data_IF_487939037037
#
_entry.id   IF_487939037037
#
_cell.length_a   1.000
_cell.length_b   1.000
_cell.length_c   1.000
_cell.angle_alpha   90.00
_cell.angle_beta   90.00
_cell.angle_gamma   90.00
#
_symmetry.space_group_name_H-M   'P 1'
#
loop_
_entity.id
_entity.type
_entity.pdbx_description
1 polymer ?
#
# COMPACT_ATOMS: atom_id res chain seq x y z
N UNK A 1 24.21 -10.42 -2.85
CA UNK A 1 23.29 -10.16 -1.73
C UNK A 1 22.16 -9.60 -1.34
N UNK A 2 21.99 -8.05 -1.69
CA UNK A 2 21.08 -7.44 -2.29
C UNK A 2 19.64 -7.68 -2.43
N UNK A 3 19.98 -8.43 -4.07
CA UNK A 3 18.67 -9.17 -5.22
C UNK A 3 17.95 -9.79 -3.96
N UNK A 4 18.91 -10.69 -3.57
CA UNK A 4 17.73 -11.99 -2.68
C UNK A 4 17.72 -11.16 -1.62
N UNK A 5 17.65 -10.76 -0.82
CA UNK A 5 16.80 -10.09 0.08
C UNK A 5 15.46 -9.65 -0.36
N UNK A 6 15.65 -8.25 -1.42
CA UNK A 6 14.25 -7.89 -2.06
C UNK A 6 13.60 -8.82 -2.29
N UNK A 7 13.93 -10.32 -3.14
CA UNK A 7 12.97 -10.66 -3.10
C UNK A 7 12.30 -11.62 -2.42
N UNK A 8 12.88 -12.10 -1.22
CA UNK A 8 12.73 -13.02 -0.25
C UNK A 8 11.21 -11.91 0.22
N UNK A 9 11.66 -10.29 0.67
CA UNK A 9 10.92 -9.67 0.85
C UNK A 9 10.01 -9.59 -0.19
N UNK A 10 9.59 -8.90 -1.21
CA UNK A 10 8.58 -9.35 -2.12
C UNK A 10 7.62 -10.79 -2.26
N UNK A 11 8.45 -11.83 -2.01
CA UNK A 11 7.62 -12.75 -1.67
C UNK A 11 6.83 -12.97 -0.55
N UNK A 12 7.22 -12.66 0.57
CA UNK A 12 6.94 -12.40 1.75
C UNK A 12 5.61 -11.47 1.59
N UNK A 13 5.75 -10.17 1.15
CA UNK A 13 4.38 -9.44 0.50
C UNK A 13 3.65 -9.82 0.10
N UNK A 14 3.76 -10.94 -1.30
CA UNK A 14 2.80 -11.47 -2.15
C UNK A 14 2.26 -12.39 -1.41
N UNK A 15 2.88 -13.25 -0.42
CA UNK A 15 2.61 -14.45 0.55
C UNK A 15 1.42 -13.86 1.49
N UNK A 16 1.76 -12.70 2.22
CA UNK A 16 0.84 -12.26 3.35
C UNK A 16 -0.55 -11.54 2.43
N UNK A 17 -0.31 -11.44 1.43
CA UNK A 17 -1.64 -10.71 0.51
C UNK A 17 -2.29 -11.78 -0.21
N UNK A 18 -1.56 -13.25 -0.48
CA UNK A 18 -1.96 -14.28 -1.12
C UNK A 18 -2.45 -15.40 -0.38
N UNK A 19 -1.91 -15.34 1.02
CA UNK A 19 -2.17 -16.65 1.98
C UNK A 19 -3.89 -16.52 2.63
N UNK A 20 -4.30 -15.23 2.77
CA UNK A 20 -5.64 -15.04 3.07
C UNK A 20 -6.38 -15.64 2.08
N UNK A 21 -5.93 -15.01 0.90
CA UNK A 21 -6.78 -15.52 -0.02
C UNK A 21 -6.85 -17.17 -0.86
N UNK A 22 -5.97 -18.02 0.15
CA UNK A 22 -6.01 -19.16 0.15
C UNK A 22 -6.81 -19.58 0.95
N UNK A 23 -5.97 -19.84 2.18
CA UNK A 23 -6.75 -20.23 3.63
C UNK A 23 -8.19 -19.92 4.16
N UNK A 24 -8.46 -18.77 3.26
CA UNK A 24 -10.15 -18.44 3.37
C UNK A 24 -11.00 -19.00 2.47
N UNK A 25 -11.43 -20.58 2.99
CA UNK A 25 -12.60 -21.36 1.93
C UNK A 25 -13.60 -20.16 2.01
N UNK A 26 -14.17 -20.16 0.57
CA UNK A 26 -15.37 -19.00 0.00
C UNK A 26 -16.69 -19.61 1.01
N UNK A 27 -17.07 -19.33 1.81
CA UNK A 27 -18.49 -19.64 2.64
C UNK A 27 -19.59 -19.42 1.45
N UNK A 28 -20.14 -20.18 0.92
CA UNK A 28 -21.55 -20.19 0.17
C UNK A 28 -22.19 -19.11 1.09
N UNK A 29 -22.80 -18.07 1.01
CA UNK A 29 -23.78 -17.14 1.90
C UNK A 29 -24.97 -18.50 2.02
N UNK A 30 -26.17 -18.10 2.98
CA UNK A 30 -27.36 -18.97 3.47
C UNK A 30 -28.16 -18.92 1.87
N UNK A 31 -28.15 -18.25 0.84
CA UNK A 31 -29.08 -17.95 -0.48
C UNK A 31 -27.97 -18.28 -1.14
N UNK A 32 -26.76 -19.52 -1.23
CA UNK A 32 -26.36 -20.09 -2.47
C UNK A 32 -25.38 -18.91 -3.16
N UNK A 33 -25.22 -17.58 -2.72
CA UNK A 33 -24.42 -16.63 -3.56
C UNK A 33 -23.37 -16.82 -2.56
N UNK A 34 -21.98 -16.44 -3.75
CA UNK A 34 -20.92 -16.02 -3.01
C UNK A 34 -20.97 -15.15 -2.10
N UNK A 35 -20.42 -15.67 -0.61
CA UNK A 35 -20.31 -14.94 0.31
C UNK A 35 -19.29 -13.46 0.76
N UNK A 36 -19.66 -12.30 0.59
CA UNK A 36 -19.02 -11.03 0.76
C UNK A 36 -18.30 -11.09 1.86
N UNK A 37 -17.14 -12.22 1.66
CA UNK A 37 -16.37 -12.57 2.81
C UNK A 37 -15.21 -11.14 3.26
N UNK A 38 -15.20 -10.30 2.15
CA UNK A 38 -14.49 -8.92 2.07
C UNK A 38 -15.44 -7.83 2.46
N UNK A 39 -16.47 -8.28 2.84
CA UNK A 39 -17.63 -6.83 3.57
C UNK A 39 -16.40 -5.87 4.26
N UNK A 40 -16.63 -4.70 3.77
CA UNK A 40 -16.52 -3.33 4.47
C UNK A 40 -16.83 -3.36 5.73
N UNK A 41 -15.81 -2.74 6.51
CA UNK A 41 -16.05 -2.68 8.02
C UNK A 41 -17.62 -1.90 8.45
N UNK A 42 -17.74 -1.07 7.58
CA UNK A 42 -19.99 -0.61 7.18
C UNK A 42 -20.63 -1.85 7.64
N UNK A 43 -20.71 -2.92 6.22
CA UNK A 43 -21.58 -3.80 6.41
C UNK A 43 -21.55 -4.54 8.02
N UNK A 44 -20.52 -5.10 8.35
CA UNK A 44 -19.89 -5.58 9.62
C UNK A 44 -20.56 -4.58 10.82
N UNK A 45 -20.98 -3.40 11.39
CA UNK A 45 -21.25 -2.21 12.20
C UNK A 45 -22.80 -2.36 12.22
N UNK A 46 -23.49 -1.96 10.77
CA UNK A 46 -24.63 -2.19 10.63
C UNK A 46 -25.19 -3.74 10.92
N UNK A 47 -25.04 -4.91 10.51
CA UNK A 47 -24.92 -5.84 11.11
C UNK A 47 -25.05 -6.37 13.03
N UNK A 48 -24.32 -5.51 13.52
CA UNK A 48 -24.27 -5.45 14.82
C UNK A 48 -25.36 -4.72 15.40
N UNK A 49 -24.93 -3.25 14.91
CA UNK A 49 -26.00 -2.79 15.33
C UNK A 49 -27.58 -2.95 15.29
N UNK A 50 -28.00 -3.73 14.23
CA UNK A 50 -29.34 -4.55 13.92
C UNK A 50 -29.95 -5.24 14.85
N UNK A 51 -28.74 -6.05 15.61
CA UNK A 51 -28.44 -7.21 16.83
C UNK A 51 -28.60 -6.62 17.88
N UNK A 52 -28.20 -5.52 18.44
CA UNK A 52 -28.09 -4.87 19.65
C UNK A 52 -29.30 -3.86 19.96
N UNK A 53 -29.53 -3.05 18.81
CA UNK A 53 -30.71 -2.36 18.94
C UNK A 53 -31.55 -2.32 17.80
N UNK A 54 -32.56 -3.60 17.97
CA UNK A 54 -33.82 -3.86 16.44
C UNK A 54 -34.43 -2.64 16.77
N UNK A 55 -35.17 -1.46 17.26
CA UNK A 55 -35.43 -0.51 17.21
C UNK A 55 -34.42 1.06 16.66
N UNK A 56 -33.45 0.65 16.51
CA UNK A 56 -32.56 1.86 16.06
C UNK A 56 -32.68 2.48 14.73
N UNK A 57 -33.17 3.58 14.52
CA UNK A 57 -33.67 4.53 13.65
C UNK A 57 -32.22 5.45 13.32
N UNK A 58 -31.90 5.06 11.94
CA UNK A 58 -30.93 6.02 11.72
C UNK A 58 -30.68 7.34 11.74
N UNK A 59 -29.85 8.03 12.53
CA UNK A 59 -30.06 9.61 12.76
C UNK A 59 -29.36 10.36 12.09
N UNK A 60 -28.84 10.18 10.73
CA UNK A 60 -28.75 10.44 9.76
C UNK A 60 -29.09 9.96 8.14
N UNK A 61 -29.78 10.47 7.39
CA UNK A 61 -30.41 9.73 5.65
C UNK A 61 -29.02 10.05 5.03
N UNK A 62 -28.56 9.39 4.64
CA UNK A 62 -27.76 9.72 2.90
C UNK A 62 -28.31 10.60 1.99
N UNK A 63 -27.61 11.81 2.04
CA UNK A 63 -28.27 13.21 1.23
C UNK A 63 -28.70 12.77 -0.49
N UNK A 64 -27.50 11.57 -0.99
CA UNK A 64 -26.98 11.18 -1.52
C UNK A 64 -27.02 9.48 -1.63
N UNK A 65 -28.24 8.64 -1.90
CA UNK A 65 -27.96 7.56 -1.78
C UNK A 65 -26.82 7.09 -2.51
N UNK A 66 -25.93 5.92 -2.93
CA UNK A 66 -25.30 5.56 -3.82
C UNK A 66 -25.93 4.97 -4.73
N UNK A 67 -26.20 4.66 -6.16
CA UNK A 67 -27.17 3.68 -6.81
C UNK A 67 -26.66 1.95 -6.89
N UNK A 68 -25.68 1.64 -5.92
CA UNK A 68 -25.04 0.64 -5.90
C UNK A 68 -23.97 0.84 -4.96
N UNK A 69 -23.71 -0.24 -3.77
CA UNK A 69 -22.52 -0.56 -3.08
C UNK A 69 -21.49 -0.99 -3.50
N UNK A 70 -21.07 -1.59 -5.13
CA UNK A 70 -20.26 -0.96 -6.09
C UNK A 70 -19.67 0.15 -6.27
N UNK A 71 -20.13 0.69 -6.14
CA UNK A 71 -19.67 2.58 -6.59
C UNK A 71 -19.01 2.80 -5.10
N UNK A 72 -19.42 2.56 -3.71
CA UNK A 72 -19.29 2.91 -2.44
C UNK A 72 -17.67 1.76 -2.16
N UNK A 73 -17.22 0.87 -2.86
CA UNK A 73 -15.71 0.16 -3.18
C UNK A 73 -15.17 0.24 -3.98
N UNK A 74 -15.98 1.08 -4.99
CA UNK A 74 -15.12 1.39 -6.29
C UNK A 74 -14.28 3.12 -5.67
N UNK A 75 -15.15 3.72 -4.93
CA UNK A 75 -14.23 4.94 -4.42
C UNK A 75 -13.72 4.62 -3.26
N UNK A 76 -13.43 3.63 -2.54
CA UNK A 76 -12.65 3.17 -1.33
C UNK A 76 -11.51 2.45 -2.16
N UNK A 77 -11.24 1.76 -3.59
CA UNK A 77 -10.36 1.30 -4.11
C UNK A 77 -9.42 2.11 -4.80
N UNK A 78 -10.07 3.28 -5.48
CA UNK A 78 -9.86 4.94 -5.96
C UNK A 78 -8.98 5.08 -4.92
N UNK A 79 -9.56 5.83 -3.50
CA UNK A 79 -8.55 5.99 -2.54
C UNK A 79 -7.73 5.52 -2.27
N UNK A 80 -8.00 4.09 -2.04
CA UNK A 80 -6.41 3.04 -1.67
C UNK A 80 -5.43 3.24 -2.94
N UNK A 81 -5.88 3.51 -3.76
CA UNK A 81 -4.59 3.68 -5.48
C UNK A 81 -4.22 5.17 -5.06
N UNK A 82 -5.11 6.07 -4.47
CA UNK A 82 -3.89 7.29 -4.78
C UNK A 82 -3.44 7.36 -3.70
N UNK A 83 -3.45 6.76 -2.74
CA UNK A 83 -2.94 6.53 -1.27
C UNK A 83 -1.51 5.65 -0.98
N UNK A 84 -1.54 4.76 -2.18
CA UNK A 84 -0.37 3.93 -2.47
C UNK A 84 0.57 4.73 -3.75
N UNK A 85 0.22 5.12 -4.45
CA UNK A 85 0.86 6.30 -5.98
C UNK A 85 1.29 7.45 -4.87
N UNK A 86 0.88 7.82 -3.78
CA UNK A 86 1.43 8.82 -3.11
C UNK A 86 2.54 8.35 -2.34
N UNK A 87 2.67 7.68 -1.62
CA UNK A 87 3.74 6.94 -0.95
C UNK A 87 5.07 6.24 -1.66
N UNK A 88 4.51 5.63 -3.00
CA UNK A 88 5.41 4.85 -3.73
C UNK A 88 6.21 6.37 -4.49
N UNK A 89 4.95 7.43 -4.66
CA UNK A 89 6.05 8.54 -5.60
C UNK A 89 6.98 9.57 -4.68
N UNK A 90 6.84 9.28 -2.87
CA UNK A 90 7.67 9.64 -2.31
C UNK A 90 8.84 8.71 -2.06
N UNK A 91 8.67 7.43 -1.89
CA UNK A 91 10.17 6.56 -1.27
C UNK A 91 10.85 6.89 -2.88
N UNK A 92 9.72 6.85 -4.05
CA UNK A 92 10.80 7.12 -5.60
C UNK A 92 11.65 8.05 -5.49
N UNK A 93 11.11 9.26 -5.26
CA UNK A 93 11.65 10.67 -5.41
C UNK A 93 12.84 10.63 -4.12
N UNK A 94 12.65 9.68 -2.68
CA UNK A 94 13.98 9.69 -1.72
C UNK A 94 15.06 8.71 -2.45
N UNK A 95 14.86 7.87 -2.87
CA UNK A 95 15.95 7.16 -3.20
C UNK A 95 16.40 7.60 -4.29
N UNK A 96 15.92 8.59 -5.62
CA UNK A 96 16.57 8.98 -6.17
C UNK A 96 17.17 10.10 -6.01
N UNK A 97 16.90 11.24 -4.76
CA UNK A 97 17.41 12.21 -4.29
C UNK A 97 19.14 11.66 -3.60
N UNK A 98 18.71 10.48 -2.41
CA UNK A 98 19.99 9.59 -2.19
C UNK A 98 21.17 9.64 -3.14
N UNK A 99 20.71 8.35 -4.16
CA UNK A 99 21.73 8.21 -5.43
C UNK A 99 22.21 9.63 -6.04
N UNK A 100 21.80 9.93 -6.41
CA UNK A 100 22.43 11.28 -6.87
C UNK A 100 23.33 11.80 -5.87
N UNK A 101 23.14 12.32 -4.67
CA UNK A 101 23.93 12.64 -3.41
C UNK A 101 25.38 11.96 -3.41
N UNK A 102 25.28 10.32 -3.33
CA UNK A 102 26.19 9.58 -3.60
C UNK A 102 26.80 9.47 -5.31
N UNK A 103 26.68 9.96 -5.88
CA UNK A 103 27.32 10.22 -6.95
C UNK A 103 27.85 11.33 -7.33
N UNK A 104 27.59 12.44 -6.62
CA UNK A 104 28.07 13.60 -6.31
C UNK A 104 29.42 13.83 -5.52
N UNK A 105 29.13 12.76 -4.07
CA UNK A 105 30.54 12.59 -3.22
C UNK A 105 31.33 11.98 -4.00
N UNK A 106 30.44 10.71 -4.77
CA UNK A 106 32.09 10.39 -5.72
C UNK A 106 32.97 10.81 -6.26
N UNK A 107 32.23 11.64 -7.31
CA UNK A 107 32.81 12.77 -8.13
C UNK A 107 33.87 13.70 -8.00
N UNK A 108 33.39 14.17 -6.32
CA UNK A 108 34.17 15.33 -5.79
C UNK A 108 35.10 14.31 -4.90
N UNK A 109 35.73 13.33 -4.51
CA UNK A 109 36.00 11.75 -4.17
C UNK A 109 37.09 11.65 -5.05
N UNK A 110 36.52 11.82 -6.11
CA UNK A 110 37.99 11.31 -7.31
C UNK A 110 38.55 12.38 -7.71
N UNK A 111 37.64 13.51 -7.89
CA UNK A 111 38.55 14.81 -8.78
C UNK A 111 39.44 15.52 -7.25
N UNK A 112 39.32 14.97 -6.04
CA UNK A 112 40.35 15.51 -5.07
C UNK A 112 41.44 14.53 -4.60
N UNK A 113 41.26 13.01 -5.94
CA UNK A 113 42.79 12.31 -5.69
C UNK A 113 42.99 13.03 -6.94
N UNK A 114 42.67 12.85 -7.92
CA UNK A 114 43.15 13.66 -9.06
C UNK A 114 44.13 15.12 -8.73
N UNK A 115 43.95 15.93 -7.79
CA UNK A 115 44.42 17.00 -7.19
C UNK A 115 45.90 16.40 -6.31
N UNK A 116 45.78 15.86 -5.78
CA UNK A 116 46.61 15.03 -4.81
C UNK A 116 47.87 14.16 -5.89
N UNK A 117 47.05 13.72 -6.61
CA UNK A 117 48.16 12.54 -7.52
C UNK A 117 49.05 13.51 -8.42
N UNK A 118 48.74 14.86 -8.58
CA UNK A 118 49.20 16.07 -9.33
C UNK A 118 50.04 16.95 -8.61
N UNK A 119 49.79 16.93 -7.32
CA UNK A 119 51.15 17.60 -6.33
C UNK A 119 51.82 16.94 -6.09
N UNK A 120 52.24 15.25 -6.43
CA UNK A 120 53.40 14.72 -6.16
C UNK A 120 54.07 15.18 -5.92
N UNK A 121 54.99 14.50 -4.63
CA UNK A 121 56.38 15.19 -3.60
C UNK A 121 57.19 15.79 -4.61
N UNK A 122 57.36 17.49 -4.54
CA UNK A 122 58.14 17.89 -5.12
C UNK A 122 59.67 17.70 -4.34
N UNK A 123 60.50 16.79 -5.14
CA UNK A 123 62.08 16.37 -4.64
C UNK A 123 62.21 17.66 -5.71
#
# INVERSE_FOLDING_TARGET
MKRHQNLLLLIAVVLLAALPLWLVERPLGPDGQPAEIFGGADSQAQALITRIAPDYQPWFQPLLEPASGEIASLLFALQAALGAGFIGYYLGCARTREKLRREQRRGEAAARREDEDQEGPAC
#
